data_IF_415275052809
#
_entry.id   IF_415275052809
#
_cell.length_a   1.000
_cell.length_b   1.000
_cell.length_c   1.000
_cell.angle_alpha   90.00
_cell.angle_beta   90.00
_cell.angle_gamma   90.00
#
_symmetry.space_group_name_H-M   'P 1'
#
loop_
_entity.id
_entity.type
_entity.pdbx_description
1 polymer ?
#
# COMPACT_ATOMS: atom_id res chain seq x y z
N UNK A 1 30.86 0.39 -34.31
CA UNK A 1 30.36 -0.92 -32.65
C UNK A 1 29.65 0.20 -31.76
N UNK A 2 28.31 -0.08 -31.38
CA UNK A 2 28.23 0.84 -30.04
C UNK A 2 28.52 0.92 -29.18
N UNK A 3 29.17 2.11 -28.48
CA UNK A 3 29.95 1.80 -26.91
C UNK A 3 29.02 2.17 -25.79
N UNK A 4 28.73 0.97 -24.77
CA UNK A 4 28.06 0.75 -24.04
C UNK A 4 28.81 1.97 -22.87
N UNK A 5 27.92 2.70 -21.86
CA UNK A 5 28.27 3.30 -20.85
C UNK A 5 29.01 2.58 -19.98
N UNK A 6 29.16 1.72 -19.35
CA UNK A 6 30.34 0.65 -18.71
C UNK A 6 31.35 0.46 -19.03
N UNK A 7 31.87 0.81 -20.62
CA UNK A 7 33.12 0.58 -21.54
C UNK A 7 33.82 2.39 -21.75
N UNK A 8 32.98 3.29 -21.28
CA UNK A 8 33.44 4.38 -21.21
C UNK A 8 34.37 4.83 -19.85
N UNK A 9 35.34 5.46 -20.17
CA UNK A 9 36.06 6.08 -19.27
C UNK A 9 35.26 7.49 -18.33
N UNK A 10 35.15 8.11 -17.39
CA UNK A 10 34.73 8.90 -16.58
C UNK A 10 34.79 10.38 -17.29
N UNK A 11 35.31 10.38 -18.04
CA UNK A 11 35.59 11.52 -19.28
C UNK A 11 34.81 11.82 -19.90
N UNK A 12 35.19 10.61 -20.84
CA UNK A 12 34.24 10.29 -21.95
C UNK A 12 32.63 10.32 -21.82
N UNK A 13 32.54 9.56 -20.53
CA UNK A 13 30.83 9.43 -19.67
C UNK A 13 30.53 10.90 -19.56
N UNK A 14 31.16 12.02 -18.64
CA UNK A 14 30.73 13.35 -18.72
C UNK A 14 30.56 13.76 -19.77
N UNK A 15 31.20 13.77 -21.09
CA UNK A 15 31.71 14.38 -22.06
C UNK A 15 30.59 14.27 -22.89
N UNK A 16 29.53 12.83 -22.68
CA UNK A 16 28.14 12.56 -23.62
C UNK A 16 27.76 11.54 -22.92
N UNK A 17 26.59 12.19 -21.99
CA UNK A 17 26.00 11.70 -20.72
C UNK A 17 24.64 11.47 -21.75
N UNK A 18 24.05 12.18 -22.20
CA UNK A 18 22.77 12.44 -23.22
C UNK A 18 23.14 10.92 -24.35
N UNK A 19 23.87 10.72 -24.62
CA UNK A 19 24.10 9.92 -26.01
C UNK A 19 23.98 8.48 -24.95
N UNK A 20 24.89 8.07 -23.93
CA UNK A 20 25.04 7.17 -23.13
C UNK A 20 23.87 7.04 -22.47
N UNK A 21 22.35 7.83 -22.10
CA UNK A 21 20.94 7.54 -21.63
C UNK A 21 20.50 7.46 -22.84
N UNK A 22 20.52 7.61 -24.06
CA UNK A 22 19.92 7.00 -25.16
C UNK A 22 20.35 5.78 -25.66
N UNK A 23 21.46 5.05 -25.52
CA UNK A 23 22.01 3.67 -25.54
C UNK A 23 21.50 2.77 -24.51
N UNK A 24 21.27 3.42 -23.03
CA UNK A 24 20.77 2.47 -22.23
C UNK A 24 19.26 2.77 -22.57
N UNK A 25 18.54 3.22 -23.14
CA UNK A 25 16.83 3.26 -23.16
C UNK A 25 17.00 2.48 -24.29
N UNK A 26 17.91 2.46 -25.24
CA UNK A 26 17.85 1.76 -26.69
C UNK A 26 17.84 -0.20 -25.90
N UNK A 27 18.66 0.02 -25.41
CA UNK A 27 18.79 -1.43 -24.51
C UNK A 27 17.77 -2.09 -23.73
N UNK A 28 16.67 -1.48 -23.39
CA UNK A 28 15.53 -1.48 -22.74
C UNK A 28 14.45 -2.21 -23.01
N UNK A 29 14.70 -3.77 -23.22
CA UNK A 29 13.67 -4.76 -23.12
C UNK A 29 12.08 -4.59 -22.75
N UNK A 30 10.78 -4.44 -23.26
CA UNK A 30 9.66 -4.79 -22.47
C UNK A 30 9.13 -5.90 -22.42
N UNK A 31 9.22 -6.97 -21.07
CA UNK A 31 8.53 -7.90 -21.42
C UNK A 31 6.75 -8.00 -21.28
N UNK A 32 6.10 -6.75 -21.89
CA UNK A 32 4.91 -6.14 -21.48
C UNK A 32 3.70 -7.76 -21.95
N UNK A 33 4.40 -8.52 -22.64
CA UNK A 33 3.47 -9.58 -23.03
C UNK A 33 3.62 -10.91 -22.20
N UNK A 34 4.83 -10.86 -21.53
CA UNK A 34 4.90 -12.32 -21.03
C UNK A 34 5.46 -11.39 -19.56
N UNK A 35 4.75 -12.47 -18.49
CA UNK A 35 5.41 -12.21 -17.07
C UNK A 35 6.15 -13.98 -16.31
N UNK A 36 7.30 -13.47 -16.03
CA UNK A 36 7.83 -15.08 -15.40
C UNK A 36 6.58 -15.80 -14.37
N UNK A 37 6.57 -16.38 -14.14
CA UNK A 37 5.46 -17.36 -13.21
C UNK A 37 6.24 -17.18 -11.74
N UNK A 38 7.61 -17.89 -11.71
CA UNK A 38 8.18 -18.27 -10.71
C UNK A 38 8.04 -18.78 -9.63
N UNK A 39 8.37 -18.79 -8.29
CA UNK A 39 8.03 -20.31 -7.78
C UNK A 39 7.05 -20.48 -6.80
N UNK A 40 6.80 -19.29 -6.76
CA UNK A 40 5.61 -18.57 -5.94
C UNK A 40 3.77 -19.07 -6.80
N UNK A 41 4.09 -18.94 -8.27
CA UNK A 41 3.15 -18.94 -9.23
C UNK A 41 2.14 -20.32 -9.12
N UNK A 42 0.73 -19.76 -8.76
CA UNK A 42 -0.48 -20.55 -8.30
C UNK A 42 -1.34 -20.82 -9.60
N UNK A 43 -1.04 -22.00 -10.66
CA UNK A 43 -1.84 -22.18 -11.74
C UNK A 43 -3.13 -22.41 -11.37
N UNK A 44 -3.96 -22.43 -12.60
CA UNK A 44 -5.94 -22.00 -12.18
C UNK A 44 -6.07 -23.62 -11.47
N UNK A 45 -5.75 -24.67 -12.01
CA UNK A 45 -5.97 -26.25 -11.40
C UNK A 45 -5.90 -25.80 -9.80
N UNK A 46 -4.69 -25.59 -9.44
CA UNK A 46 -4.40 -25.64 -7.80
C UNK A 46 -5.13 -24.80 -7.10
N UNK A 47 -5.52 -23.36 -7.58
CA UNK A 47 -6.48 -22.30 -7.00
C UNK A 47 -7.83 -23.32 -7.08
N UNK A 48 -8.53 -23.51 -8.32
CA UNK A 48 -9.99 -24.00 -8.04
C UNK A 48 -9.96 -25.31 -6.93
N UNK A 49 -8.65 -26.28 -6.78
CA UNK A 49 -8.70 -27.68 -5.62
C UNK A 49 -9.43 -26.09 -4.47
N UNK A 50 -8.53 -24.97 -3.66
CA UNK A 50 -9.03 -24.04 -2.70
C UNK A 50 -10.30 -23.70 -2.53
N UNK A 51 -10.93 -23.03 -4.01
CA UNK A 51 -11.92 -23.07 -4.50
C UNK A 51 -13.69 -24.30 -3.89
N UNK A 52 -13.44 -25.21 -4.54
CA UNK A 52 -14.25 -26.68 -4.66
C UNK A 52 -14.08 -27.10 -2.95
N UNK A 53 -12.73 -26.72 -2.17
CA UNK A 53 -12.88 -27.04 -1.17
C UNK A 53 -13.47 -26.04 0.06
N UNK A 54 -13.38 -25.10 -0.42
CA UNK A 54 -14.35 -24.05 0.12
C UNK A 54 -15.68 -23.53 0.15
N UNK A 55 -15.81 -23.99 -0.95
CA UNK A 55 -17.59 -24.56 -1.73
C UNK A 55 -18.40 -25.39 -0.86
N UNK A 56 -17.10 -26.76 -0.78
CA UNK A 56 -17.75 -28.11 0.19
C UNK A 56 -18.09 -27.44 1.55
N UNK A 57 -16.97 -27.16 2.02
CA UNK A 57 -16.77 -26.68 3.47
C UNK A 57 -18.05 -25.60 4.07
N UNK A 58 -18.78 -24.70 3.17
CA UNK A 58 -19.76 -23.80 3.51
C UNK A 58 -20.74 -24.38 2.49
N UNK A 59 -21.08 -25.78 2.04
CA UNK A 59 -22.55 -26.22 1.67
C UNK A 59 -22.95 -25.30 0.59
N UNK A 60 -22.04 -24.68 -0.53
CA UNK A 60 -22.26 -24.38 -1.91
C UNK A 60 -22.51 -22.38 -1.51
N UNK A 61 -21.67 -22.22 -0.49
CA UNK A 61 -21.79 -20.47 0.36
C UNK A 61 -22.78 -20.09 1.26
N UNK A 62 -24.00 -21.38 1.52
CA UNK A 62 -25.25 -20.96 2.25
C UNK A 62 -24.82 -21.12 3.77
N UNK A 63 -23.21 -21.32 3.95
CA UNK A 63 -22.87 -21.36 5.73
C UNK A 63 -21.46 -21.06 5.87
N UNK A 64 -21.02 -19.71 6.23
CA UNK A 64 -19.86 -19.63 6.45
C UNK A 64 -19.29 -19.80 7.82
N UNK A 65 -19.45 -21.00 8.41
CA UNK A 65 -19.02 -21.03 10.03
C UNK A 65 -17.72 -21.61 10.02
N UNK A 66 -17.12 -20.28 10.74
CA UNK A 66 -15.57 -20.06 10.95
C UNK A 66 -14.92 -21.40 11.86
N UNK A 67 -15.38 -22.61 11.96
CA UNK A 67 -15.10 -23.89 12.50
C UNK A 67 -14.59 -24.69 11.09
N UNK A 68 -15.89 -25.07 10.86
CA UNK A 68 -15.90 -25.79 9.26
C UNK A 68 -15.18 -25.18 8.45
N UNK A 69 -14.68 -23.50 8.50
CA UNK A 69 -13.66 -23.23 6.92
C UNK A 69 -12.62 -23.53 7.21
N UNK A 70 -12.11 -23.40 9.31
CA UNK A 70 -10.81 -23.52 9.33
C UNK A 70 -10.02 -24.96 9.29
N UNK A 71 -11.22 -26.26 9.40
CA UNK A 71 -10.87 -27.42 9.46
C UNK A 71 -10.49 -27.81 7.63
N UNK A 72 -11.39 -27.34 7.37
CA UNK A 72 -10.94 -27.37 5.83
C UNK A 72 -9.63 -26.89 5.34
N UNK A 73 -9.61 -25.14 5.69
CA UNK A 73 -8.18 -24.48 5.21
C UNK A 73 -7.13 -25.33 5.88
N UNK A 74 -7.22 -26.19 7.17
CA UNK A 74 -5.79 -27.12 7.60
C UNK A 74 -5.59 -28.10 6.51
N UNK A 75 -6.85 -28.67 5.80
CA UNK A 75 -6.35 -29.88 5.17
C UNK A 75 -6.09 -29.20 3.63
N UNK A 76 -6.72 -27.69 3.52
CA UNK A 76 -6.63 -27.83 1.57
C UNK A 76 -6.35 -25.87 2.30
N UNK A 77 -4.97 -25.74 2.18
CA UNK A 77 -4.71 -23.96 2.51
C UNK A 77 -4.56 -23.37 1.69
N UNK A 78 -4.69 -24.19 0.06
CA UNK A 78 -5.52 -22.78 -0.89
C UNK A 78 -6.86 -22.11 -0.46
N UNK A 79 -7.35 -22.50 0.52
CA UNK A 79 -8.79 -21.93 0.57
C UNK A 79 -8.53 -20.33 1.39
N UNK A 80 -7.33 -20.52 1.68
CA UNK A 80 -7.01 -19.01 2.30
C UNK A 80 -6.69 -17.79 1.56
N UNK A 81 -6.15 -18.54 0.51
CA UNK A 81 -5.98 -16.92 -0.80
C UNK A 81 -7.48 -17.23 -1.43
N UNK A 82 -8.36 -17.98 -1.42
CA UNK A 82 -9.43 -18.16 -2.22
C UNK A 82 -10.30 -16.80 -1.18
N UNK A 83 -10.40 -17.15 0.17
CA UNK A 83 -10.86 -16.19 1.16
C UNK A 83 -10.75 -15.22 0.94
N UNK A 84 -9.34 -14.59 0.60
CA UNK A 84 -8.22 -13.65 0.66
C UNK A 84 -8.97 -12.66 -0.93
N UNK A 85 -8.94 -13.45 -1.74
CA UNK A 85 -9.62 -13.16 -3.20
C UNK A 85 -11.13 -12.59 -3.00
N UNK A 86 -11.82 -13.50 -2.39
CA UNK A 86 -13.03 -13.50 -1.95
C UNK A 86 -13.43 -11.53 -1.69
N UNK A 87 -12.58 -11.44 -0.74
CA UNK A 87 -12.49 -10.07 0.20
C UNK A 87 -11.92 -9.07 -0.72
N UNK A 88 -11.29 -9.34 -1.54
CA UNK A 88 -10.27 -8.41 -2.63
C UNK A 88 -9.19 -7.72 -1.27
N UNK A 89 -9.04 -8.07 -0.60
CA UNK A 89 -7.50 -7.84 0.35
C UNK A 89 -6.35 -8.12 -0.22
N UNK A 90 -5.18 -7.52 0.35
CA UNK A 90 -3.50 -8.09 0.21
C UNK A 90 -3.53 -8.95 1.52
N UNK A 91 -2.41 -9.68 1.62
CA UNK A 91 -2.68 -10.19 3.74
C UNK A 91 -2.37 -9.32 4.27
N UNK A 92 -0.96 -7.98 3.97
CA UNK A 92 -1.26 -6.85 5.38
C UNK A 92 -2.84 -6.52 5.40
N UNK A 93 -3.65 -5.92 4.25
CA UNK A 93 -4.71 -5.35 4.63
C UNK A 93 -5.92 -6.41 5.75
N UNK A 94 -5.90 -8.03 5.25
CA UNK A 94 -6.37 -8.64 6.06
C UNK A 94 -5.75 -9.30 7.40
N UNK A 95 -4.16 -8.86 7.35
CA UNK A 95 -4.52 -9.09 9.07
C UNK A 95 -4.81 -7.58 9.49
N UNK A 96 -4.82 -6.59 9.24
CA UNK A 96 -5.25 -5.30 9.82
C UNK A 96 -6.97 -4.87 10.04
N UNK A 97 -7.43 -5.73 9.20
CA UNK A 97 -8.99 -5.86 9.11
C UNK A 97 -9.41 -6.98 10.60
N UNK A 98 -8.30 -8.07 10.01
CA UNK A 98 -8.64 -8.95 11.02
C UNK A 98 -8.10 -8.67 13.09
N UNK A 99 -7.09 -8.20 13.34
CA UNK A 99 -6.33 -7.55 14.48
C UNK A 99 -7.81 -5.94 14.77
N UNK A 100 -8.16 -5.12 13.99
CA UNK A 100 -8.89 -4.31 14.53
C UNK A 100 -10.54 -5.78 14.87
N UNK A 101 -11.07 -6.23 14.24
CA UNK A 101 -12.04 -6.81 14.15
C UNK A 101 -12.42 -7.87 15.72
N UNK A 102 -11.02 -8.70 15.96
CA UNK A 102 -10.92 -9.72 17.21
C UNK A 102 -10.13 -9.17 17.87
N UNK A 103 -9.38 -7.98 18.17
CA UNK A 103 -8.59 -7.18 18.78
C UNK A 103 -7.37 -7.84 19.09
N UNK A 104 -7.22 -9.42 18.27
CA UNK A 104 -5.95 -9.74 18.18
C UNK A 104 -4.77 -9.38 17.94
N UNK A 105 -3.59 -9.48 17.78
CA UNK A 105 -2.73 -8.45 17.02
C UNK A 105 -1.94 -9.50 16.42
N UNK A 106 -2.05 -9.26 14.87
CA UNK A 106 -1.72 -10.23 13.58
C UNK A 106 -0.77 -9.24 13.25
N UNK A 107 0.30 -9.64 13.15
CA UNK A 107 1.16 -8.87 12.21
C UNK A 107 1.18 -8.71 10.36
N UNK A 108 1.36 -7.80 9.68
CA UNK A 108 1.76 -7.76 8.11
C UNK A 108 2.35 -8.99 7.64
N UNK A 109 3.55 -9.18 8.55
CA UNK A 109 4.54 -10.13 8.05
C UNK A 109 4.18 -11.79 8.27
N UNK A 110 3.26 -12.00 9.54
CA UNK A 110 2.76 -13.07 9.67
C UNK A 110 2.09 -13.62 8.18
N UNK A 111 0.56 -12.75 8.10
CA UNK A 111 -0.29 -12.57 7.01
C UNK A 111 0.64 -13.05 4.90
N UNK A 112 1.44 -11.87 5.27
CA UNK A 112 2.61 -12.28 4.27
C UNK A 112 3.23 -13.40 4.08
N UNK A 113 3.55 -13.99 5.16
CA UNK A 113 4.44 -15.30 5.21
C UNK A 113 3.68 -16.43 5.35
N UNK A 114 2.72 -16.41 5.61
CA UNK A 114 1.57 -17.29 5.35
C UNK A 114 0.54 -17.57 4.11
N UNK A 115 0.32 -16.37 3.47
CA UNK A 115 -0.09 -16.30 2.00
C UNK A 115 1.62 -17.11 1.13
N UNK A 116 2.62 -16.66 0.99
CA UNK A 116 4.17 -16.77 0.52
C UNK A 116 3.62 -18.34 0.94
N UNK A 117 3.75 -19.19 1.85
CA UNK A 117 4.02 -20.51 2.32
C UNK A 117 3.30 -21.52 1.42
N UNK A 118 1.85 -20.61 1.13
CA UNK A 118 0.63 -21.91 0.51
C UNK A 118 1.07 -21.40 -0.82
N UNK A 119 1.36 -20.44 -1.17
CA UNK A 119 2.06 -20.56 -2.63
C UNK A 119 2.89 -21.32 -3.13
N UNK A 120 4.30 -21.61 -2.20
CA UNK A 120 4.90 -22.64 -2.56
C UNK A 120 4.61 -24.19 -2.29
N UNK A 121 4.08 -24.26 -1.45
CA UNK A 121 3.36 -25.44 -1.20
C UNK A 121 2.22 -25.71 -1.16
N UNK A 122 1.52 -25.40 -2.07
CA UNK A 122 0.13 -25.41 -2.14
C UNK A 122 -1.15 -27.01 -1.60
N UNK A 123 -0.28 -28.00 -2.13
CA UNK A 123 -0.83 -28.89 -1.87
C UNK A 123 -0.42 -30.04 -0.16
N UNK A 124 0.24 -29.35 0.07
CA UNK A 124 0.88 -29.92 2.00
C UNK A 124 -0.03 -28.70 2.72
N UNK A 125 -0.92 -29.77 3.62
CA UNK A 125 -1.73 -29.44 5.09
C UNK A 125 -0.83 -28.68 5.38
N UNK A 126 -1.82 -27.79 6.33
CA UNK A 126 -0.66 -26.43 6.73
C UNK A 126 -0.86 -27.01 8.75
N UNK A 127 0.45 -26.79 8.95
CA UNK A 127 0.76 -27.25 10.55
C UNK A 127 0.82 -25.67 11.32
N UNK A 128 -0.47 -25.23 11.99
CA UNK A 128 -0.98 -24.68 12.97
C UNK A 128 -0.52 -24.51 14.29
N UNK A 129 0.11 -24.34 15.22
CA UNK A 129 0.01 -24.46 16.83
C UNK A 129 -0.02 -23.16 17.82
N UNK A 130 -0.46 -23.29 18.59
CA UNK A 130 -0.29 -22.15 19.47
C UNK A 130 -0.87 -20.51 19.20
N UNK A 131 0.11 -19.70 19.32
CA UNK A 131 -0.51 -18.07 18.53
C UNK A 131 -0.27 -18.13 17.16
N UNK A 132 0.14 -18.99 16.40
CA UNK A 132 -0.49 -19.32 14.75
C UNK A 132 -1.48 -19.57 14.64
N UNK A 133 -2.26 -20.84 15.24
CA UNK A 133 -3.26 -21.04 15.19
C UNK A 133 -4.30 -19.85 15.67
N UNK A 134 -4.37 -19.32 16.92
CA UNK A 134 -5.19 -17.90 17.02
C UNK A 134 -5.43 -16.79 16.03
N UNK A 135 -4.30 -16.58 15.44
CA UNK A 135 -3.80 -15.81 13.86
C UNK A 135 -4.88 -16.32 12.94
N UNK A 136 -4.49 -17.53 12.86
CA UNK A 136 -5.20 -18.25 11.84
C UNK A 136 -6.67 -18.30 12.12
N UNK A 137 -7.70 -18.32 13.10
CA UNK A 137 -9.08 -18.45 13.67
C UNK A 137 -9.24 -16.95 13.37
N UNK A 138 -8.11 -15.83 13.82
CA UNK A 138 -9.09 -14.59 13.70
C UNK A 138 -9.48 -13.84 12.08
N UNK A 139 -8.05 -14.50 11.16
CA UNK A 139 -8.41 -14.05 9.93
C UNK A 139 -9.53 -14.94 9.43
N UNK A 140 -9.60 -16.31 9.79
CA UNK A 140 -10.85 -16.74 9.08
C UNK A 140 -12.23 -16.33 9.81
N UNK A 141 -12.29 -16.32 10.87
CA UNK A 141 -13.53 -15.63 11.58
C UNK A 141 -14.06 -14.42 10.70
N UNK A 142 -12.82 -13.41 10.54
CA UNK A 142 -13.20 -12.07 10.00
C UNK A 142 -13.61 -11.98 8.40
N UNK A 143 -12.89 -13.22 7.83
CA UNK A 143 -13.05 -13.46 6.69
C UNK A 143 -15.03 -13.69 6.65
N UNK A 144 -15.02 -14.80 7.17
CA UNK A 144 -16.62 -15.49 7.48
C UNK A 144 -17.53 -14.25 7.53
N UNK A 145 -17.09 -13.68 8.69
CA UNK A 145 -17.94 -12.60 9.22
C UNK A 145 -18.62 -11.13 8.01
N UNK A 146 -17.31 -11.11 7.53
CA UNK A 146 -17.53 -10.30 6.17
C UNK A 146 -18.25 -10.31 4.73
N UNK A 147 -17.95 -11.82 4.80
CA UNK A 147 -19.14 -12.31 3.69
C UNK A 147 -19.89 -12.54 3.79
N UNK A 148 -20.40 -12.64 4.97
CA UNK A 148 -21.97 -12.96 5.55
C UNK A 148 -22.78 -11.40 5.39
N UNK A 149 -22.30 -10.59 5.82
CA UNK A 149 -22.81 -9.35 6.26
C UNK A 149 -22.39 -8.45 4.64
N UNK A 150 -21.57 -9.21 3.59
CA UNK A 150 -21.54 -7.91 2.18
C UNK A 150 -21.16 -6.67 2.61
N UNK A 151 -21.21 -5.64 1.63
CA UNK A 151 -21.12 -4.56 1.79
C UNK A 151 -22.00 -3.07 2.66
N UNK A 152 -21.81 -2.20 3.26
CA UNK A 152 -22.48 -1.45 3.94
C UNK A 152 -21.98 -0.57 3.26
N UNK A 153 -23.38 0.34 3.23
CA UNK A 153 -23.45 1.57 2.74
C UNK A 153 -22.53 2.34 2.87
N UNK A 154 -21.55 2.57 1.68
CA UNK A 154 -20.55 3.91 1.95
C UNK A 154 -21.07 5.22 1.50
N UNK A 155 -20.30 6.17 1.43
CA UNK A 155 -20.76 7.76 1.45
C UNK A 155 -20.38 7.83 -0.15
N UNK A 156 -21.53 8.69 -0.75
CA UNK A 156 -21.52 8.62 -2.06
C UNK A 156 -20.39 8.75 -3.11
N UNK A 157 -19.39 9.71 -2.41
CA UNK A 157 -18.01 9.64 -3.15
C UNK A 157 -17.13 8.48 -3.14
N UNK A 158 -17.35 7.69 -2.00
CA UNK A 158 -16.52 6.38 -1.74
C UNK A 158 -16.77 5.26 -2.33
N UNK A 159 -16.11 4.19 -2.54
CA UNK A 159 -16.59 2.95 -3.18
C UNK A 159 -15.80 1.59 -1.62
N UNK A 160 -17.13 1.33 -1.31
CA UNK A 160 -16.87 -0.41 -0.38
C UNK A 160 -16.20 -1.58 -0.92
N UNK A 161 -14.91 -1.83 -0.72
CA UNK A 161 -14.34 -2.69 -1.41
C UNK A 161 -15.24 -4.50 -1.52
N UNK A 162 -16.01 -4.51 -0.76
CA UNK A 162 -17.14 -5.83 -0.63
C UNK A 162 -18.51 -5.34 -1.62
N UNK A 163 -18.49 -4.06 -2.28
CA UNK A 163 -19.45 -3.21 -3.36
C UNK A 163 -19.36 -4.03 -4.70
N UNK A 164 -19.01 -5.12 -5.18
CA UNK A 164 -18.71 -5.95 -6.24
C UNK A 164 -20.04 -7.39 -6.59
N UNK A 165 -20.49 -7.09 -7.51
CA UNK A 165 -21.48 -8.49 -8.29
C UNK A 165 -21.72 -9.61 -6.97
N UNK A 166 -20.54 -10.40 -6.66
CA UNK A 166 -20.43 -11.37 -5.93
C UNK A 166 -20.53 -10.91 -4.23
N UNK A 167 -19.94 -10.11 -3.66
CA UNK A 167 -19.89 -9.78 -2.17
C UNK A 167 -21.13 -8.40 -1.66
N UNK A 168 -22.03 -7.65 -2.40
CA UNK A 168 -22.41 -6.48 -2.20
C UNK A 168 -23.29 -7.14 -1.00
N UNK A 169 -24.49 -8.09 -1.32
CA UNK A 169 -25.49 -9.06 -0.57
C UNK A 169 -25.52 -9.80 -0.13
N UNK A 170 -23.81 -10.02 0.40
CA UNK A 170 -23.39 -10.93 1.01
C UNK A 170 -23.48 -12.47 0.48
N UNK A 171 -24.05 -13.10 1.58
CA UNK A 171 -24.15 -15.39 1.27
C UNK A 171 -24.67 -15.32 -0.46
N UNK A 172 -26.16 -13.93 -0.51
CA UNK A 172 -26.86 -14.50 -1.40
C UNK A 172 -26.29 -14.02 -2.79
N UNK A 173 -25.33 -12.83 -2.60
CA UNK A 173 -24.46 -12.45 -4.07
C UNK A 173 -23.57 -13.70 -4.26
N UNK A 174 -23.02 -14.72 -3.38
CA UNK A 174 -22.24 -15.56 -3.38
C UNK A 174 -22.83 -16.45 -3.98
N UNK A 175 -24.31 -17.11 -3.61
CA UNK A 175 -24.47 -18.21 -4.22
C UNK A 175 -25.30 -17.95 -5.71
N UNK A 176 -25.47 -16.76 -5.79
CA UNK A 176 -25.82 -16.40 -6.60
C UNK A 176 -24.84 -16.29 -8.04
N UNK A 177 -24.37 -15.91 -7.91
CA UNK A 177 -22.29 -15.95 -9.07
C UNK A 177 -22.30 -17.54 -8.81
N UNK A 178 -22.31 -18.32 -7.83
CA UNK A 178 -21.82 -19.84 -7.93
C UNK A 178 -22.51 -20.48 -8.73
N UNK A 179 -24.15 -20.01 -9.16
CA UNK A 179 -25.10 -21.03 -9.17
C UNK A 179 -25.47 -20.31 -10.76
N UNK A 180 -25.02 -19.05 -11.41
CA UNK A 180 -25.31 -18.83 -12.60
C UNK A 180 -24.85 -19.17 -13.96
N UNK A 181 -24.02 -20.10 -13.72
CA UNK A 181 -23.68 -20.99 -14.95
C UNK A 181 -22.06 -20.25 -15.13
N UNK A 182 -21.96 -19.61 -14.81
CA UNK A 182 -20.08 -18.86 -15.14
C UNK A 182 -19.28 -19.70 -13.94
N UNK A 183 -17.89 -20.14 -14.55
CA UNK A 183 -17.40 -20.58 -13.55
C UNK A 183 -16.39 -19.25 -12.47
N UNK A 184 -17.21 -19.39 -11.45
CA UNK A 184 -17.00 -18.23 -10.46
C UNK A 184 -15.61 -18.64 -9.50
N UNK A 185 -14.97 -20.13 -10.21
CA UNK A 185 -13.23 -20.43 -9.66
C UNK A 185 -12.88 -19.14 -10.23
N UNK A 186 -12.76 -19.64 -11.89
CA UNK A 186 -12.23 -18.54 -12.87
C UNK A 186 -12.05 -17.04 -12.52
N UNK A 187 -13.28 -16.12 -12.31
CA UNK A 187 -13.17 -15.01 -11.98
C UNK A 187 -12.45 -14.69 -10.76
N UNK A 188 -12.78 -14.99 -9.35
CA UNK A 188 -11.31 -14.84 -8.48
C UNK A 188 -10.22 -15.60 -9.11
N UNK A 189 -10.03 -16.58 -9.90
CA UNK A 189 -8.71 -16.71 -10.16
C UNK A 189 -8.17 -15.56 -11.00
N UNK A 190 -8.64 -14.64 -11.85
CA UNK A 190 -8.33 -13.06 -12.67
C UNK A 190 -8.05 -12.44 -11.72
N UNK A 191 -8.52 -12.54 -10.36
CA UNK A 191 -9.01 -11.15 -9.37
C UNK A 191 -7.57 -11.77 -8.46
N UNK A 192 -6.94 -13.04 -8.51
CA UNK A 192 -5.89 -13.00 -7.57
C UNK A 192 -4.68 -12.64 -8.43
N UNK A 193 -4.94 -13.04 -10.22
CA UNK A 193 -3.79 -12.34 -10.92
C UNK A 193 -3.69 -10.57 -10.94
N UNK A 194 -4.84 -10.24 -11.33
CA UNK A 194 -5.08 -8.67 -11.28
C UNK A 194 -5.06 -7.71 -9.95
N UNK A 195 -5.37 -8.16 -8.89
CA UNK A 195 -6.15 -7.58 -7.81
C UNK A 195 -7.10 -7.05 -8.13
N UNK A 196 -8.65 -7.31 -7.41
CA UNK A 196 -9.29 -5.85 -7.32
C UNK A 196 -9.14 -5.15 -7.14
N UNK A 197 -9.03 -4.25 -7.75
CA UNK A 197 -9.63 -3.07 -8.03
C UNK A 197 -7.73 -2.25 -7.76
N UNK A 198 -6.95 -2.59 -8.13
CA UNK A 198 -5.48 -2.38 -7.97
C UNK A 198 -5.34 -1.20 -9.04
N UNK A 199 -5.76 -1.70 -10.47
CA UNK A 199 -5.59 -0.80 -11.15
C UNK A 199 -6.48 1.10 -10.92
N UNK A 200 -7.42 0.65 -10.10
CA UNK A 200 -8.38 1.90 -9.41
C UNK A 200 -7.88 2.68 -8.79
N UNK A 201 -7.08 1.48 -7.81
CA UNK A 201 -6.84 2.24 -6.58
C UNK A 201 -5.41 2.79 -7.35
N UNK A 202 -4.32 2.48 -7.48
CA UNK A 202 -3.68 3.16 -8.42
C UNK A 202 -3.77 4.46 -9.47
N UNK A 203 -4.82 4.40 -9.75
CA UNK A 203 -5.23 5.61 -10.56
C UNK A 203 -6.21 6.67 -9.68
N UNK A 204 -6.33 6.26 -8.30
CA UNK A 204 -7.18 7.37 -7.79
C UNK A 204 -5.51 7.46 -6.04
N UNK A 205 -4.40 7.24 -6.31
CA UNK A 205 -3.42 7.48 -5.49
C UNK A 205 -3.26 8.72 -5.16
N UNK A 206 -3.13 9.38 -6.72
CA UNK A 206 -3.34 10.87 -6.02
C UNK A 206 -4.24 11.77 -5.60
N UNK A 207 -5.91 11.17 -5.85
CA UNK A 207 -6.88 11.71 -4.91
C UNK A 207 -6.73 11.39 -3.57
N UNK A 208 -6.28 10.10 -3.15
CA UNK A 208 -6.06 10.24 -1.73
C UNK A 208 -4.86 11.09 -1.17
N UNK A 209 -3.60 11.30 -1.79
CA UNK A 209 -2.92 11.99 -1.62
C UNK A 209 -3.14 13.62 -1.41
N UNK A 210 -3.67 13.82 -2.61
CA UNK A 210 -4.80 15.07 -2.08
C UNK A 210 -5.43 15.45 -1.22
N UNK A 211 -6.09 14.68 -1.12
CA UNK A 211 -6.94 14.59 0.13
C UNK A 211 -6.20 15.58 1.56
N UNK A 212 -5.30 14.79 1.93
CA UNK A 212 -3.77 15.11 2.82
C UNK A 212 -3.49 17.13 2.20
N UNK A 213 -3.13 17.09 1.06
CA UNK A 213 -2.11 18.30 0.60
C UNK A 213 -2.99 19.33 0.89
N UNK A 214 -4.79 18.70 0.54
CA UNK A 214 -5.72 19.90 0.44
C UNK A 214 -6.16 20.46 2.04
N UNK A 215 -5.98 19.31 3.00
CA UNK A 215 -6.63 19.41 4.45
C UNK A 215 -5.45 20.35 5.27
N UNK A 216 -3.68 20.23 4.58
CA UNK A 216 -2.91 21.38 4.73
C UNK A 216 -3.28 22.54 4.22
N UNK A 217 -3.39 22.71 3.44
CA UNK A 217 -4.32 24.00 2.48
C UNK A 217 -5.18 24.78 3.52
N UNK A 218 -5.73 24.18 3.48
CA UNK A 218 -7.30 24.44 4.82
C UNK A 218 -6.72 24.88 5.94
N UNK A 219 -5.73 24.14 6.43
CA UNK A 219 -5.13 24.62 8.06
C UNK A 219 -4.42 25.47 7.93
N UNK A 220 -3.62 25.92 6.84
CA UNK A 220 -2.86 27.11 6.91
C UNK A 220 -3.02 28.29 6.61
N UNK A 221 -4.56 28.16 5.78
CA UNK A 221 -5.62 29.36 5.17
C UNK A 221 -6.30 29.72 5.81
N UNK A 222 -6.69 28.78 7.02
CA UNK A 222 -8.15 28.96 8.25
C UNK A 222 -6.52 30.05 9.08
N UNK A 223 -5.34 29.89 9.24
CA UNK A 223 -4.64 30.47 10.08
C UNK A 223 -3.75 31.92 9.77
N UNK A 224 -4.00 32.10 8.21
CA UNK A 224 -3.79 33.25 7.93
C UNK A 224 -2.44 33.45 7.42
N UNK A 225 -1.78 32.17 6.94
CA UNK A 225 -0.37 31.46 7.01
C UNK A 225 -0.38 32.26 5.18
N UNK A 226 0.61 32.81 5.39
CA UNK A 226 1.08 32.40 3.61
C UNK A 226 2.01 31.23 2.83
N UNK A 227 1.83 30.93 2.61
CA UNK A 227 2.41 29.50 1.66
C UNK A 227 2.45 29.69 0.13
N UNK A 228 3.97 28.71 -0.24
CA UNK A 228 3.32 28.39 -1.66
C UNK A 228 3.24 27.19 -1.20
N UNK A 229 1.99 26.52 -2.27
CA UNK A 229 2.16 25.04 -3.08
C UNK A 229 3.31 24.66 -3.91
N UNK A 230 3.63 23.69 -4.29
CA UNK A 230 4.31 23.27 -5.75
C UNK A 230 3.81 22.24 -6.34
N UNK A 231 3.77 22.03 -7.57
CA UNK A 231 3.52 21.48 -8.59
C UNK A 231 4.20 20.31 -8.73
N UNK A 232 3.84 18.85 -9.35
CA UNK A 232 4.39 17.70 -9.73
C UNK A 232 5.48 18.34 -10.68
N UNK A 233 6.83 17.75 -10.20
CA UNK A 233 7.86 17.84 -11.32
C UNK A 233 8.37 19.39 -11.16
N UNK A 234 7.91 20.03 -10.49
CA UNK A 234 8.24 21.72 -10.56
C UNK A 234 9.71 21.76 -10.00
N UNK A 235 10.25 23.04 -10.36
CA UNK A 235 11.62 23.05 -10.05
C UNK A 235 12.01 24.05 -9.27
N UNK A 236 12.30 24.55 -7.82
CA UNK A 236 12.63 25.73 -7.45
C UNK A 236 13.89 25.80 -6.98
N UNK A 237 14.72 26.75 -7.34
CA UNK A 237 15.68 27.49 -7.11
C UNK A 237 16.73 26.92 -5.38
N UNK A 238 17.62 26.18 -5.33
CA UNK A 238 18.09 25.61 -4.37
C UNK A 238 17.14 24.44 -3.82
N UNK A 239 16.16 23.97 -3.88
CA UNK A 239 15.63 22.71 -3.98
C UNK A 239 16.03 21.66 -5.10
N UNK A 240 16.62 20.48 -5.13
CA UNK A 240 17.04 19.10 -5.94
C UNK A 240 15.58 18.33 -6.18
N UNK A 241 14.26 18.30 -5.51
CA UNK A 241 13.15 18.19 -5.75
C UNK A 241 12.23 19.63 -4.84
N UNK A 242 11.36 20.04 -5.68
CA UNK A 242 10.21 20.70 -4.26
C UNK A 242 10.02 20.40 -3.63
N UNK A 243 9.71 20.83 -2.60
CA UNK A 243 9.27 20.19 -1.32
C UNK A 243 6.92 20.37 -1.39
N UNK A 244 6.13 19.96 -1.28
CA UNK A 244 4.95 20.17 -1.47
C UNK A 244 4.45 21.36 -1.26
N UNK A 245 4.79 21.67 0.34
CA UNK A 245 4.79 23.23 0.75
C UNK A 245 5.92 23.89 0.63
N UNK A 246 5.98 25.24 0.87
CA UNK A 246 7.12 26.31 1.46
C UNK A 246 6.38 27.51 1.98
N UNK A 247 6.91 27.84 2.99
CA UNK A 247 6.41 28.72 3.87
C UNK A 247 7.57 29.98 4.28
N UNK A 248 7.09 31.52 4.29
CA UNK A 248 6.09 32.12 3.09
C UNK A 248 5.74 32.27 2.17
N UNK A 249 6.99 31.74 1.68
CA UNK A 249 7.35 31.83 -0.03
C UNK A 249 8.67 31.46 -0.21
N UNK A 250 8.88 30.76 -1.61
CA UNK A 250 10.01 30.40 -1.56
C UNK A 250 11.07 31.12 -2.01
N UNK A 251 11.05 32.74 -1.99
CA UNK A 251 11.87 33.31 -1.67
C UNK A 251 12.74 33.67 -0.47
N UNK A 252 11.96 33.75 0.52
CA UNK A 252 12.69 33.07 2.10
C UNK A 252 11.84 32.43 3.10
N UNK A 253 12.48 30.96 2.64
CA UNK A 253 11.88 29.60 3.05
C UNK A 253 11.99 29.27 4.53
N UNK A 254 11.05 29.30 5.08
CA UNK A 254 11.37 29.54 6.91
C UNK A 254 10.69 27.99 7.29
N UNK A 255 9.99 27.18 7.03
CA UNK A 255 9.47 25.83 6.55
C UNK A 255 8.94 25.72 5.57
N UNK A 256 9.27 24.51 5.39
CA UNK A 256 9.07 23.33 4.41
C UNK A 256 8.50 21.96 4.42
N UNK A 257 6.98 21.86 3.80
CA UNK A 257 6.48 20.57 4.32
C UNK A 257 6.34 19.70 3.22
N UNK A 258 6.70 18.75 3.74
CA UNK A 258 6.18 17.10 2.76
C UNK A 258 4.89 16.36 3.51
N UNK A 259 4.20 16.35 2.16
CA UNK A 259 2.87 15.31 2.53
C UNK A 259 2.96 14.37 1.39
N UNK A 260 3.21 13.02 2.28
CA UNK A 260 3.37 11.63 1.94
C UNK A 260 2.43 10.73 2.51
N UNK A 261 1.58 9.97 1.51
CA UNK A 261 0.51 8.96 2.09
C UNK A 261 1.14 7.72 1.27
N UNK A 262 1.04 6.87 2.88
CA UNK A 262 1.31 4.91 2.30
C UNK A 262 0.37 3.89 2.92
N UNK A 263 0.56 3.31 1.93
CA UNK A 263 -0.97 2.01 2.51
C UNK A 263 0.34 0.49 2.83
N UNK A 264 0.86 0.48 2.07
CA UNK A 264 2.22 0.04 2.05
C UNK A 264 3.33 0.03 2.63
N UNK A 265 4.40 -0.81 3.78
CA UNK A 265 5.63 -0.78 4.18
C UNK A 265 6.27 -0.75 3.26
N UNK A 266 6.21 -0.96 1.88
CA UNK A 266 7.52 -1.01 0.74
C UNK A 266 7.54 0.15 0.40
N UNK A 267 6.73 1.23 0.18
CA UNK A 267 7.17 2.68 0.16
C UNK A 267 7.42 3.35 0.74
N UNK A 268 7.20 3.19 2.25
CA UNK A 268 6.99 4.23 3.64
C UNK A 268 8.49 4.52 3.94
N UNK A 269 9.38 3.49 3.56
CA UNK A 269 11.09 3.88 3.41
C UNK A 269 11.18 4.76 2.66
N UNK A 270 11.11 4.59 1.58
CA UNK A 270 11.32 5.71 0.32
C UNK A 270 11.06 7.36 0.54
N UNK A 271 9.66 6.98 0.96
CA UNK A 271 8.74 8.35 1.45
C UNK A 271 9.49 8.78 2.78
N UNK A 272 10.19 8.02 3.70
CA UNK A 272 11.11 8.82 4.41
C UNK A 272 12.53 9.80 4.56
N UNK A 273 12.74 8.37 3.61
CA UNK A 273 13.98 9.05 2.98
C UNK A 273 13.91 10.29 2.74
N UNK A 274 13.17 10.56 1.34
CA UNK A 274 12.99 11.83 0.85
C UNK A 274 12.57 12.84 1.76
N UNK A 275 12.00 12.73 2.70
CA UNK A 275 12.02 13.68 4.15
C UNK A 275 13.45 14.04 5.04
N UNK A 276 14.12 13.19 5.38
CA UNK A 276 15.38 13.03 5.91
C UNK A 276 16.31 13.91 4.40
N UNK A 277 16.23 13.33 3.04
CA UNK A 277 16.81 14.49 2.87
C UNK A 277 16.56 16.28 2.38
N UNK A 278 15.52 16.43 2.40
CA UNK A 278 14.88 17.78 2.46
C UNK A 278 15.53 18.24 3.95
N UNK A 279 15.39 17.41 5.31
CA UNK A 279 16.21 18.27 6.45
C UNK A 279 17.81 18.08 6.35
N UNK A 280 18.40 17.04 5.49
CA UNK A 280 19.66 17.82 5.17
C UNK A 280 20.09 18.70 4.53
N UNK A 281 19.36 18.52 3.40
CA UNK A 281 19.08 20.17 2.46
C UNK A 281 18.92 21.71 3.56
N UNK A 282 18.23 21.80 4.39
CA UNK A 282 18.28 22.64 5.10
C UNK A 282 19.98 22.44 6.00
N UNK A 283 19.77 21.57 6.76
CA UNK A 283 21.35 21.75 7.27
C UNK A 283 22.82 21.98 7.11
N UNK A 284 22.69 21.62 5.40
CA UNK A 284 23.78 21.78 4.42
C UNK A 284 23.65 23.51 4.21
N UNK A 285 22.53 24.16 4.12
CA UNK A 285 22.54 25.19 4.05
C UNK A 285 22.79 26.35 5.35
N UNK A 286 22.58 25.86 6.36
CA UNK A 286 23.19 26.48 8.06
C UNK A 286 24.72 26.33 7.76
N UNK A 287 25.15 25.33 7.56
CA UNK A 287 26.78 24.92 7.53
C UNK A 287 27.12 25.98 6.42
N UNK A 288 26.52 26.54 5.36
CA UNK A 288 27.18 26.98 4.61
C UNK A 288 26.99 28.67 4.83
N UNK A 289 26.05 29.12 6.15
CA UNK A 289 25.50 30.29 6.39
C UNK A 289 24.54 30.78 5.56
N UNK A 290 23.78 30.01 5.26
CA UNK A 290 22.96 30.24 4.19
C UNK A 290 21.64 30.35 5.39
N UNK A 291 20.18 30.67 5.13
CA UNK A 291 18.90 30.78 6.04
C UNK A 291 18.56 29.31 5.88
N UNK A 292 18.63 28.53 6.51
CA UNK A 292 17.79 27.19 7.27
C UNK A 292 16.49 27.28 7.19
N UNK A 293 15.74 25.73 6.88
CA UNK A 293 14.39 25.96 7.21
C UNK A 293 13.94 24.80 8.06
N UNK A 294 12.56 24.87 8.36
CA UNK A 294 12.07 23.93 9.44
C UNK A 294 11.32 23.18 8.38
N UNK A 295 11.47 21.70 8.51
CA UNK A 295 11.64 20.67 7.65
C UNK A 295 9.93 20.06 8.87
N UNK A 296 8.43 19.94 8.05
CA UNK A 296 7.41 19.50 8.59
C UNK A 296 6.93 18.20 7.50
N UNK A 297 7.07 16.76 8.65
CA UNK A 297 6.31 16.05 7.63
C UNK A 297 4.86 15.88 8.26
N UNK A 298 3.90 15.65 7.13
CA UNK A 298 2.52 15.31 7.09
C UNK A 298 2.66 14.04 6.17
N UNK A 299 1.85 13.29 7.20
CA UNK A 299 2.11 11.82 6.66
C UNK A 299 0.55 11.16 6.84
N UNK A 300 0.43 10.62 6.27
CA UNK A 300 -0.85 9.32 6.00
C UNK A 300 -0.86 7.95 5.57
N UNK A 301 -1.53 7.17 6.43
CA UNK A 301 -1.90 6.20 5.98
C UNK A 301 -1.30 4.99 6.47
N UNK A 302 -1.28 3.08 6.56
CA UNK A 302 -0.84 2.54 7.25
C UNK A 302 0.63 2.19 7.08
N UNK A 303 1.33 2.46 6.25
CA UNK A 303 2.58 1.85 5.81
C UNK A 303 3.56 2.90 6.38
N UNK A 304 3.26 4.00 7.02
CA UNK A 304 3.92 4.57 8.54
C UNK A 304 4.14 3.96 9.47
N UNK A 305 3.15 3.31 9.82
CA UNK A 305 2.73 2.33 11.40
C UNK A 305 3.32 0.99 11.46
N UNK A 306 4.13 0.77 10.66
CA UNK A 306 4.69 -0.74 10.63
C UNK A 306 6.22 -0.85 11.09
N UNK A 307 6.59 0.29 10.83
CA UNK A 307 8.68 0.63 10.83
C UNK A 307 9.10 1.41 11.31
N UNK A 308 8.85 1.13 12.58
CA UNK A 308 9.18 1.75 13.91
C UNK A 308 10.94 2.50 13.67
N UNK A 309 11.69 1.91 13.66
CA UNK A 309 13.06 2.64 13.00
C UNK A 309 12.97 3.86 12.19
N UNK A 310 12.16 3.65 11.11
CA UNK A 310 11.65 4.20 9.85
C UNK A 310 11.20 5.75 10.80
N UNK A 311 10.38 4.99 11.54
CA UNK A 311 9.75 6.69 12.64
C UNK A 311 10.37 7.03 13.06
N UNK A 312 11.21 6.32 13.84
CA UNK A 312 12.57 7.03 14.76
C UNK A 312 13.27 7.82 14.04
N UNK A 313 13.88 7.29 12.78
CA UNK A 313 14.70 8.37 12.00
C UNK A 313 13.73 9.89 11.65
N UNK A 314 12.53 9.29 10.62
CA UNK A 314 11.71 10.79 10.57
C UNK A 314 11.60 11.56 11.78
N UNK A 315 11.38 11.08 12.80
CA UNK A 315 11.13 12.04 14.27
C UNK A 315 12.52 12.74 14.30
N UNK A 316 13.42 12.16 14.26
CA UNK A 316 15.03 12.86 14.56
C UNK A 316 15.10 13.77 13.10
N UNK A 317 15.12 13.48 12.38
CA UNK A 317 15.24 14.36 11.07
C UNK A 317 14.38 15.54 11.13
N UNK A 318 13.04 15.70 11.58
CA UNK A 318 12.31 16.74 11.59
C UNK A 318 12.14 17.16 12.99
N UNK A 319 13.50 16.82 14.16
CA UNK A 319 13.01 17.61 15.38
C UNK A 319 11.57 17.42 16.29
N UNK A 320 10.70 16.23 15.54
CA UNK A 320 10.03 15.66 15.85
C UNK A 320 8.20 16.65 15.69
N UNK A 321 8.38 16.91 14.19
CA UNK A 321 7.65 17.72 13.69
C UNK A 321 6.93 17.21 12.39
N UNK A 322 5.91 15.76 12.79
CA UNK A 322 5.05 14.94 12.36
C UNK A 322 4.06 15.22 12.72
N UNK A 323 2.95 15.83 11.67
CA UNK A 323 1.66 15.37 11.75
C UNK A 323 0.71 13.94 10.91
N UNK A 324 -0.22 14.10 11.72
CA UNK A 324 -1.09 13.24 10.58
C UNK A 324 -2.92 13.72 10.20
N UNK A 325 -3.75 13.04 9.43
CA UNK A 325 -4.90 13.96 8.94
C UNK A 325 -5.13 14.04 10.58
N UNK A 326 -5.02 12.93 11.53
CA UNK A 326 -5.91 13.76 13.35
C UNK A 326 -5.21 14.68 13.43
N UNK A 327 -4.15 15.51 13.48
CA UNK A 327 -3.08 15.86 14.39
C UNK A 327 -2.96 17.08 13.51
N UNK A 328 -3.46 17.36 12.30
CA UNK A 328 -3.06 18.52 11.47
C UNK A 328 -3.72 19.88 11.80
N UNK A 329 -4.76 19.61 12.14
CA UNK A 329 -5.35 20.78 13.47
C UNK A 329 -4.43 21.72 13.88
N UNK A 330 -3.22 21.07 14.63
CA UNK A 330 -2.28 21.66 15.36
C UNK A 330 -0.90 22.24 14.66
N UNK A 331 -0.90 21.76 13.32
CA UNK A 331 0.40 22.12 12.58
C UNK A 331 0.49 23.95 12.88
N UNK A 332 -0.10 25.02 12.63
CA UNK A 332 0.06 26.56 12.54
C UNK A 332 0.33 26.87 14.09
N UNK A 333 0.22 25.59 15.45
CA UNK A 333 0.85 26.65 16.24
C UNK A 333 2.61 26.51 16.30
N UNK A 334 3.11 25.33 15.18
CA UNK A 334 4.67 24.97 15.13
C UNK A 334 4.77 25.75 13.91
N UNK A 335 4.43 26.86 13.41
CA UNK A 335 5.06 27.63 12.09
C UNK A 335 5.24 28.53 12.93
N UNK A 336 5.59 29.14 14.54
CA UNK A 336 5.42 30.66 14.73
C UNK A 336 6.49 30.32 16.01
N UNK A 337 7.68 29.40 15.91
CA UNK A 337 8.81 28.90 17.10
C UNK A 337 9.78 28.60 15.94
#
# INVERSE_FOLDING_TARGET
MVQYPFEADLAELQANLDHYVDVVFASLESDFLTMPKGQGFVEYPTFETGYEALKQATQGFRNFDPEAVRAALLQTPMIFIVLRVMLGFTPPEWAYMASSHTGLSITQGHARTLDRNIRLAPLASLKCKGDGMARLDALVQTACSLLQEGAPKAEPDKLHRLDKADTKHGLTGLQNLAGMGVPYAMLLYERFLGRPFAGHRDSVSELIGDGLETGIEEVLTKAGLSFRKTKRAEKIPGFDQAPDFILPSEFNPQVVIEAKITEDDGTARDKVTRIQHLAELSEQRERRGENAFTVIACIGGRGFGVRREDMKKLLLATKGKVFTPRTLCRLPKLSHQ
#
